data_IF_511388756344
#
_entry.id   IF_511388756344
#
_cell.length_a   1.000
_cell.length_b   1.000
_cell.length_c   1.000
_cell.angle_alpha   90.00
_cell.angle_beta   90.00
_cell.angle_gamma   90.00
#
_symmetry.space_group_name_H-M   'P 1'
#
loop_
_entity.id
_entity.type
_entity.pdbx_description
1 polymer ?
#
# COMPACT_ATOMS: atom_id res chain seq x y z
N UNK A 1 54.93 15.06 -18.57
CA UNK A 1 54.33 15.12 -17.83
C UNK A 1 53.62 16.08 -16.67
N UNK A 2 53.72 17.43 -17.94
CA UNK A 2 52.53 18.00 -17.20
C UNK A 2 51.17 18.14 -17.46
N UNK A 3 50.57 17.76 -18.76
CA UNK A 3 49.38 17.30 -19.05
C UNK A 3 49.07 16.01 -18.34
N UNK A 4 49.84 14.92 -18.12
CA UNK A 4 49.14 13.64 -16.87
C UNK A 4 48.24 14.19 -15.82
N UNK A 5 49.04 15.05 -15.08
CA UNK A 5 48.64 15.78 -13.81
C UNK A 5 47.52 16.62 -14.09
N UNK A 6 46.78 17.00 -15.43
CA UNK A 6 45.93 18.09 -15.37
C UNK A 6 44.77 16.63 -15.99
N UNK A 7 45.10 15.57 -16.31
CA UNK A 7 43.80 14.97 -16.36
C UNK A 7 43.62 13.94 -15.23
N UNK A 8 44.49 13.54 -14.81
CA UNK A 8 44.30 13.25 -13.37
C UNK A 8 43.17 14.09 -11.94
N UNK A 9 44.01 15.66 -12.36
CA UNK A 9 42.82 16.27 -11.67
C UNK A 9 41.41 16.78 -12.46
N UNK A 10 41.35 16.34 -13.49
CA UNK A 10 39.90 16.28 -14.08
C UNK A 10 39.01 14.80 -13.49
N UNK A 11 39.74 13.76 -13.81
CA UNK A 11 39.10 12.74 -13.28
C UNK A 11 38.32 12.55 -11.71
N UNK A 12 39.31 13.65 -10.84
CA UNK A 12 39.19 13.64 -8.99
C UNK A 12 37.42 14.64 -8.89
N UNK A 13 37.07 14.93 -10.16
CA UNK A 13 36.19 16.02 -9.76
C UNK A 13 34.63 15.18 -10.75
N UNK A 14 34.93 14.17 -11.29
CA UNK A 14 33.79 13.38 -11.75
C UNK A 14 33.15 12.01 -10.50
N UNK A 15 33.37 12.02 -9.48
CA UNK A 15 32.97 11.38 -8.23
C UNK A 15 31.42 11.60 -7.72
N UNK A 16 30.80 12.71 -8.14
CA UNK A 16 29.31 13.03 -7.59
C UNK A 16 28.04 12.25 -8.59
N UNK A 17 27.97 11.48 -8.90
CA UNK A 17 26.91 11.56 -9.68
C UNK A 17 26.65 9.86 -9.73
N UNK A 18 26.56 8.76 -8.81
CA UNK A 18 26.48 7.09 -8.93
C UNK A 18 25.80 6.70 -7.75
N UNK A 19 25.29 7.79 -6.78
CA UNK A 19 24.62 7.70 -5.43
C UNK A 19 22.85 7.35 -6.36
N UNK A 20 22.42 6.45 -6.62
CA UNK A 20 20.78 6.37 -7.26
C UNK A 20 20.26 6.62 -6.15
N UNK A 21 19.75 7.59 -6.00
CA UNK A 21 18.14 8.11 -4.80
C UNK A 21 17.84 6.91 -4.40
N UNK A 22 18.18 6.37 -3.79
CA UNK A 22 17.02 5.31 -3.38
C UNK A 22 15.74 6.34 -2.63
N UNK A 23 14.83 5.86 -3.05
CA UNK A 23 13.39 6.36 -2.33
C UNK A 23 13.49 5.78 -0.83
N UNK A 24 13.22 6.00 0.25
CA UNK A 24 12.80 5.63 1.30
C UNK A 24 11.27 4.38 1.61
N UNK A 25 10.89 4.62 0.63
CA UNK A 25 9.71 3.49 -0.16
C UNK A 25 10.49 2.34 -1.06
N UNK A 26 11.65 2.25 -1.57
CA UNK A 26 12.22 1.55 -2.27
C UNK A 26 12.15 -0.20 -1.93
N UNK A 27 11.92 -1.26 -2.63
CA UNK A 27 11.51 -2.34 -2.30
C UNK A 27 10.27 -2.77 -1.53
N UNK A 28 8.77 -1.71 -1.20
CA UNK A 28 8.27 -1.44 -0.32
C UNK A 28 6.67 -1.53 -2.23
N UNK A 29 5.84 -2.18 -1.48
CA UNK A 29 4.55 -1.59 -2.89
C UNK A 29 3.24 -1.45 -1.87
N UNK A 30 2.66 -1.40 -2.27
CA UNK A 30 1.03 -1.28 -1.43
C UNK A 30 -0.24 -1.55 -2.29
N UNK A 31 -1.29 -2.42 -1.28
CA UNK A 31 -2.24 -2.97 -2.00
C UNK A 31 -2.96 -1.74 -1.83
N UNK A 32 -4.34 -1.03 -2.41
CA UNK A 32 -5.08 -0.10 -1.70
C UNK A 32 -6.65 -0.42 -2.24
N UNK A 33 -7.36 -0.33 -1.33
CA UNK A 33 -8.35 -0.86 -1.43
C UNK A 33 -9.84 0.11 -1.16
N UNK A 34 -10.75 0.53 -2.11
CA UNK A 34 -11.71 1.05 -1.84
C UNK A 34 -13.02 0.40 -1.89
N UNK A 35 -13.63 0.00 -0.48
CA UNK A 35 -14.62 -0.57 -0.46
C UNK A 35 -15.61 -0.47 -0.07
N UNK A 36 -16.83 -0.25 -0.52
CA UNK A 36 -17.92 0.40 -0.79
C UNK A 36 -19.23 -0.35 -0.72
N UNK A 37 -20.68 0.27 -0.24
CA UNK A 37 -21.88 -0.28 -0.65
C UNK A 37 -21.81 0.04 -2.13
N UNK A 38 -23.23 -0.62 -3.37
CA UNK A 38 -23.46 -0.11 -4.22
C UNK A 38 -24.06 1.19 -3.83
N UNK A 39 -24.20 1.88 -5.24
CA UNK A 39 -24.29 3.63 -5.16
C UNK A 39 -23.74 4.71 -4.19
N UNK A 40 -22.92 4.21 -2.98
CA UNK A 40 -22.36 5.06 -2.39
C UNK A 40 -20.76 5.16 -2.62
N UNK A 41 -20.38 6.23 -2.16
CA UNK A 41 -18.47 6.52 -2.45
C UNK A 41 -18.03 6.06 -1.36
N UNK A 42 -18.56 6.67 0.29
CA UNK A 42 -17.96 6.07 1.12
C UNK A 42 -16.95 5.14 1.10
N UNK A 43 -15.89 4.53 1.75
CA UNK A 43 -15.03 3.57 2.20
C UNK A 43 -16.40 3.04 3.52
N UNK A 44 -17.03 1.61 3.34
CA UNK A 44 -17.18 0.90 4.69
C UNK A 44 -16.20 0.67 6.21
N UNK A 45 -16.25 1.24 6.73
CA UNK A 45 -15.11 1.52 8.11
C UNK A 45 -15.38 -0.29 8.61
N UNK A 46 -14.54 -0.35 9.68
CA UNK A 46 -14.73 -1.78 10.66
C UNK A 46 -14.23 -3.01 10.33
N UNK A 47 -14.16 -3.13 8.49
CA UNK A 47 -13.98 -4.34 7.62
C UNK A 47 -12.56 -5.09 8.30
N UNK A 48 -13.00 -5.96 8.46
CA UNK A 48 -11.54 -7.40 8.59
C UNK A 48 -11.36 -7.58 6.98
N UNK A 49 -10.02 -7.56 6.74
CA UNK A 49 -9.55 -7.68 5.53
C UNK A 49 -8.24 -8.23 5.24
N UNK A 50 -8.11 -9.26 4.97
CA UNK A 50 -6.89 -10.65 5.32
C UNK A 50 -6.38 -11.08 3.71
N UNK A 51 -5.23 -10.91 3.48
CA UNK A 51 -4.85 -12.17 2.24
C UNK A 51 -4.82 -13.38 2.50
N UNK A 52 -5.79 -14.17 1.46
CA UNK A 52 -5.37 -15.37 1.62
C UNK A 52 -5.06 -16.42 0.77
N UNK A 53 -4.35 -17.42 1.17
CA UNK A 53 -3.85 -18.16 0.20
C UNK A 53 -5.17 -19.32 -1.02
N UNK A 54 -4.67 -20.11 -1.63
CA UNK A 54 -5.71 -20.81 -2.65
C UNK A 54 -6.22 -21.79 -1.77
N UNK A 55 -6.04 -22.50 -0.59
CA UNK A 55 -6.93 -22.73 0.39
C UNK A 55 -7.59 -22.36 1.43
N UNK A 56 -7.91 -20.67 1.22
CA UNK A 56 -8.96 -20.00 1.70
C UNK A 56 -8.39 -19.41 3.93
N UNK A 57 -6.92 -19.68 3.40
CA UNK A 57 -6.40 -19.57 4.95
C UNK A 57 -5.89 -18.15 4.91
N UNK A 58 -6.12 -17.43 5.71
CA UNK A 58 -5.51 -16.09 6.30
C UNK A 58 -3.89 -16.84 5.88
N UNK A 59 -2.88 -15.53 4.82
CA UNK A 59 -1.45 -15.90 4.64
C UNK A 59 -1.13 -14.77 6.01
N UNK A 60 0.03 -16.08 6.34
CA UNK A 60 1.11 -15.11 7.41
C UNK A 60 2.36 -15.01 6.78
N UNK A 61 2.71 -13.66 7.40
CA UNK A 61 4.06 -12.91 7.14
C UNK A 61 5.10 -13.45 7.90
N UNK A 62 5.59 -14.85 7.66
CA UNK A 62 6.46 -15.81 7.91
C UNK A 62 7.60 -14.88 8.00
N UNK A 63 8.77 -15.00 8.47
CA UNK A 63 9.40 -14.10 8.77
C UNK A 63 10.02 -13.10 7.88
N UNK A 64 8.70 -12.28 7.91
CA UNK A 64 8.74 -10.92 7.12
C UNK A 64 9.16 -11.60 5.32
N UNK A 65 8.95 -12.42 4.89
CA UNK A 65 8.88 -12.91 3.79
C UNK A 65 7.84 -12.09 2.17
N UNK A 66 6.86 -11.94 3.11
CA UNK A 66 5.92 -11.25 2.16
C UNK A 66 5.33 -9.43 2.43
N UNK A 67 6.10 -8.89 3.81
CA UNK A 67 6.49 -7.85 4.11
C UNK A 67 7.28 -7.55 5.34
N UNK A 68 7.73 -6.29 5.09
CA UNK A 68 8.59 -5.85 6.06
C UNK A 68 8.13 -5.61 7.36
N UNK A 69 6.66 -5.51 7.78
CA UNK A 69 6.16 -5.15 9.14
C UNK A 69 5.35 -6.32 9.52
N UNK A 70 5.07 -6.38 10.52
CA UNK A 70 4.50 -7.81 11.27
C UNK A 70 4.67 -8.93 11.29
N UNK A 71 5.68 -9.67 11.31
CA UNK A 71 6.64 -10.48 11.41
C UNK A 71 5.47 -12.13 11.87
N UNK A 72 5.20 -12.71 11.27
CA UNK A 72 4.40 -13.73 11.96
C UNK A 72 2.89 -13.81 12.16
N UNK A 73 2.83 -12.46 11.69
CA UNK A 73 0.98 -12.15 11.90
C UNK A 73 0.49 -12.50 10.12
N UNK A 74 -1.06 -12.57 10.30
CA UNK A 74 -1.71 -12.83 9.15
C UNK A 74 -1.52 -10.96 8.51
N UNK A 75 -1.10 -11.16 7.31
CA UNK A 75 -1.15 -9.90 6.16
C UNK A 75 -2.85 -9.30 6.08
N UNK A 76 -3.17 -8.23 7.28
CA UNK A 76 -3.97 -7.64 7.12
C UNK A 76 -4.24 -6.25 6.54
N UNK A 77 -5.19 -5.75 6.07
CA UNK A 77 -5.29 -4.49 5.86
C UNK A 77 -5.58 -3.75 6.93
N UNK A 78 -5.17 -2.42 6.72
CA UNK A 78 -5.37 -1.11 7.28
C UNK A 78 -5.86 -0.12 7.50
N UNK A 79 -6.97 0.55 7.72
CA UNK A 79 -8.03 1.40 7.26
C UNK A 79 -6.51 2.70 7.48
N UNK A 80 -6.52 4.09 6.17
CA UNK A 80 -5.88 4.93 6.67
C UNK A 80 -6.16 5.61 7.58
N UNK A 81 -5.81 6.88 7.90
CA UNK A 81 -6.13 7.86 8.89
C UNK A 81 -5.39 9.37 9.02
N UNK A 82 -6.25 10.44 9.69
CA UNK A 82 -5.63 11.67 9.48
C UNK A 82 -4.41 12.19 10.30
N UNK A 83 -4.00 12.97 10.02
CA UNK A 83 -2.93 13.42 10.95
C UNK A 83 -2.72 15.02 10.98
N UNK A 84 -2.28 16.15 12.02
CA UNK A 84 -2.36 16.79 12.07
C UNK A 84 -1.06 17.87 11.74
N UNK A 85 -0.83 18.98 11.66
CA UNK A 85 0.44 19.76 10.93
C UNK A 85 1.82 19.24 11.64
N UNK A 86 1.68 18.43 13.15
CA UNK A 86 2.62 17.94 13.82
C UNK A 86 3.05 16.51 13.70
N UNK A 87 1.97 15.62 12.71
CA UNK A 87 2.06 14.48 12.52
C UNK A 87 1.66 13.93 13.68
N UNK A 88 0.85 14.02 14.68
CA UNK A 88 -0.19 13.37 15.76
C UNK A 88 -1.57 13.02 14.99
N UNK A 89 -1.46 11.66 15.37
CA UNK A 89 -3.06 11.13 14.52
C UNK A 89 -4.53 11.88 15.44
N UNK A 90 -5.39 12.56 13.78
CA UNK A 90 -6.37 12.79 14.39
C UNK A 90 -7.77 12.17 14.99
N UNK A 91 -8.35 12.24 16.07
CA UNK A 91 -9.62 11.58 16.39
C UNK A 91 -10.63 12.58 16.39
N UNK A 92 -12.01 11.96 16.57
CA UNK A 92 -13.08 12.97 16.40
C UNK A 92 -12.85 13.56 17.45
N UNK A 93 -12.28 14.03 18.33
CA UNK A 93 -12.59 14.94 19.35
C UNK A 93 -10.91 16.00 19.34
N UNK A 94 -10.38 15.78 18.46
CA UNK A 94 -9.15 16.72 18.05
C UNK A 94 -9.89 17.78 17.68
N UNK A 95 -9.60 19.09 18.50
CA UNK A 95 -9.76 20.33 17.68
C UNK A 95 -7.96 20.64 16.95
N UNK A 96 -8.63 20.74 15.37
CA UNK A 96 -6.73 21.15 14.82
C UNK A 96 -7.31 22.00 13.57
N UNK A 97 -5.88 22.50 13.79
CA UNK A 97 -6.06 23.53 12.30
C UNK A 97 -6.06 23.45 11.16
N UNK A 98 -5.08 22.21 10.57
CA UNK A 98 -5.15 21.32 9.80
C UNK A 98 -5.30 19.79 9.69
N UNK A 99 -5.44 19.10 8.76
CA UNK A 99 -5.94 17.64 8.99
C UNK A 99 -5.35 17.10 7.03
N UNK A 100 -4.43 16.14 7.32
CA UNK A 100 -4.03 15.00 6.07
C UNK A 100 -4.34 13.82 6.00
N UNK A 101 -4.13 13.17 4.91
CA UNK A 101 -4.38 11.83 5.05
C UNK A 101 -3.07 11.37 5.57
N UNK A 102 -2.41 10.25 6.47
CA UNK A 102 -1.14 10.21 6.56
C UNK A 102 -0.38 9.14 5.32
N UNK A 103 -1.18 8.40 4.92
CA UNK A 103 -1.13 8.33 3.03
C UNK A 103 -1.86 9.13 1.93
N UNK A 104 -1.16 9.83 1.37
CA UNK A 104 -1.96 10.77 1.26
C UNK A 104 -2.52 10.53 -0.52
N UNK A 105 -1.88 9.05 -0.88
CA UNK A 105 -2.58 8.81 -1.67
C UNK A 105 -3.58 7.73 -1.90
N UNK A 106 -3.99 6.98 -0.50
CA UNK A 106 -4.83 6.19 -0.45
C UNK A 106 -6.13 6.71 0.10
N UNK A 107 -5.68 8.62 0.55
CA UNK A 107 -7.25 8.63 1.07
C UNK A 107 -7.51 8.29 1.97
N UNK A 108 -9.52 7.81 2.37
CA UNK A 108 -9.95 7.08 3.47
C UNK A 108 -10.18 5.77 3.44
N UNK A 109 -9.03 4.91 2.39
CA UNK A 109 -9.21 3.62 1.69
C UNK A 109 -8.34 2.69 2.55
N UNK A 110 -8.49 1.42 2.60
CA UNK A 110 -7.49 0.72 3.31
C UNK A 110 -6.66 0.48 2.46
N UNK A 111 -5.36 -0.01 3.11
CA UNK A 111 -3.92 -0.12 2.93
C UNK A 111 -3.26 -1.55 3.07
N UNK A 112 -2.33 -1.97 2.51
CA UNK A 112 -1.66 -3.13 2.78
C UNK A 112 -0.50 -2.72 2.73
N UNK A 113 0.95 -2.97 2.99
CA UNK A 113 2.78 -2.39 3.06
C UNK A 113 2.67 -4.13 2.67
N UNK A 114 3.17 -4.31 1.33
CA UNK A 114 3.90 -5.41 0.92
C UNK A 114 5.20 -5.07 0.41
N UNK A 115 6.27 -6.48 -0.09
CA UNK A 115 7.23 -6.58 -0.46
C UNK A 115 7.02 -6.15 -2.22
N UNK A 116 8.02 -5.65 -3.19
CA UNK A 116 7.87 -5.56 -4.33
C UNK A 116 7.57 -6.67 -5.29
N UNK A 117 8.19 -7.85 -4.70
CA UNK A 117 8.73 -8.66 -4.97
C UNK A 117 7.25 -10.13 -4.66
N UNK A 118 5.91 -9.09 -4.04
CA UNK A 118 4.68 -10.26 -3.28
C UNK A 118 3.73 -10.99 -4.68
N UNK A 119 4.11 -12.07 -4.86
CA UNK A 119 3.40 -13.06 -5.61
C UNK A 119 1.67 -12.60 -6.07
N UNK A 120 1.38 -11.75 -6.29
CA UNK A 120 -0.25 -11.07 -6.49
C UNK A 120 -1.07 -12.12 -6.69
N UNK A 121 -0.95 -12.80 -7.64
CA UNK A 121 -1.41 -13.22 -8.59
C UNK A 121 -1.83 -14.33 -8.23
N UNK A 122 -0.93 -15.07 -7.12
CA UNK A 122 -1.22 -16.69 -6.19
C UNK A 122 -2.03 -16.46 -5.36
N UNK A 123 -2.83 -14.90 -4.87
CA UNK A 123 -3.35 -14.91 -3.58
C UNK A 123 -4.84 -14.04 -4.20
N UNK A 124 -5.47 -14.05 -3.06
CA UNK A 124 -7.05 -13.13 -2.81
C UNK A 124 -7.16 -12.61 -1.88
N UNK A 125 -7.47 -11.62 -1.71
CA UNK A 125 -8.18 -11.21 -0.25
C UNK A 125 -9.71 -11.52 -0.10
N UNK A 126 -9.48 -11.34 0.62
CA UNK A 126 -11.36 -11.85 1.94
C UNK A 126 -11.67 -10.71 2.87
N UNK A 127 -12.63 -10.17 2.18
CA UNK A 127 -13.39 -8.99 3.07
C UNK A 127 -14.32 -9.84 4.08
N UNK A 128 -13.99 -9.61 5.11
CA UNK A 128 -15.37 -9.99 6.47
C UNK A 128 -16.05 -8.74 7.34
N UNK A 129 -17.05 -8.82 7.25
CA UNK A 129 -18.08 -7.72 7.91
C UNK A 129 -18.34 -8.11 9.06
N UNK A 130 -17.14 -8.29 10.63
CA UNK A 130 -17.55 -8.25 11.41
C UNK A 130 -18.13 -7.21 12.44
N UNK A 131 -18.30 -6.23 12.84
CA UNK A 131 -19.04 -5.24 13.16
C UNK A 131 -20.24 -4.66 12.88
N UNK A 132 -20.88 -5.53 11.87
CA UNK A 132 -22.21 -5.89 11.62
C UNK A 132 -23.12 -4.19 11.63
N UNK A 133 -24.12 -3.92 12.39
CA UNK A 133 -24.81 -2.60 12.10
C UNK A 133 -23.81 -1.20 12.50
N UNK A 134 -22.72 -1.45 13.29
CA UNK A 134 -21.56 -0.25 13.24
C UNK A 134 -21.01 -0.06 12.34
N UNK A 135 -20.95 -0.48 11.42
CA UNK A 135 -19.95 0.03 9.55
C UNK A 135 -21.19 0.00 8.60
N UNK A 136 -22.80 0.15 9.44
CA UNK A 136 -23.95 0.76 8.21
C UNK A 136 -24.43 -0.59 7.46
N UNK A 137 -24.07 -1.62 8.56
CA UNK A 137 -25.09 -2.73 7.48
C UNK A 137 -24.34 -3.83 7.48
N UNK A 138 -25.00 -5.11 7.85
CA UNK A 138 -24.50 -6.78 7.65
C UNK A 138 -24.34 -7.11 5.83
N UNK A 139 -23.16 -7.25 5.68
CA UNK A 139 -22.61 -7.24 4.56
C UNK A 139 -22.28 -8.76 4.19
N UNK A 140 -21.72 -9.37 2.93
CA UNK A 140 -21.67 -10.76 2.81
C UNK A 140 -19.96 -10.64 2.80
N UNK A 141 -19.27 -12.10 3.14
CA UNK A 141 -18.11 -12.15 3.10
C UNK A 141 -17.73 -12.36 1.46
N UNK A 142 -16.85 -11.46 0.88
CA UNK A 142 -16.35 -12.05 -0.14
C UNK A 142 -14.88 -11.74 -0.67
N UNK A 143 -14.46 -12.93 -1.76
CA UNK A 143 -13.13 -12.92 -1.71
C UNK A 143 -13.18 -12.50 -3.40
N UNK A 144 -11.88 -11.50 -3.24
CA UNK A 144 -11.62 -10.80 -4.46
C UNK A 144 -10.03 -11.32 -5.16
N UNK A 145 -10.00 -11.98 -5.94
CA UNK A 145 -8.58 -12.42 -6.92
C UNK A 145 -7.84 -11.30 -6.73
N UNK A 146 -6.39 -11.48 -5.99
CA UNK A 146 -5.35 -10.46 -6.63
C UNK A 146 -4.65 -10.33 -7.77
N UNK A 147 -4.29 -9.56 -8.18
CA UNK A 147 -2.96 -9.18 -9.55
C UNK A 147 -1.90 -8.60 -8.59
N UNK A 148 -0.89 -9.07 -9.17
CA UNK A 148 0.89 -8.51 -9.30
C UNK A 148 0.37 -6.87 -9.60
N UNK A 149 -0.28 -6.57 -10.67
CA UNK A 149 -0.19 -5.14 -11.33
C UNK A 149 -1.57 -4.28 -10.69
N UNK A 150 -2.08 -5.02 -9.37
CA UNK A 150 -2.80 -3.77 -8.28
C UNK A 150 -1.79 -3.53 -7.58
N UNK A 151 -0.27 -4.00 -7.46
CA UNK A 151 0.45 -3.28 -6.40
C UNK A 151 1.16 -1.62 -6.46
N UNK A 152 0.60 -0.94 -6.13
CA UNK A 152 0.78 0.69 -5.87
C UNK A 152 2.70 0.88 -5.29
N UNK A 153 3.02 1.28 -6.84
CA UNK A 153 4.55 1.42 -6.46
C UNK A 153 4.59 2.81 -6.16
N UNK A 154 5.35 2.60 -5.23
CA UNK A 154 5.59 4.78 -5.11
C UNK A 154 6.91 5.53 -5.82
N UNK A 155 7.70 4.40 -6.09
CA UNK A 155 9.49 4.90 -6.56
C UNK A 155 9.23 5.10 -7.75
N UNK A 156 9.23 6.10 -9.07
CA UNK A 156 9.42 6.19 -9.85
C UNK A 156 10.58 5.86 -10.87
N UNK A 157 11.75 5.36 -10.18
CA UNK A 157 12.80 4.65 -10.63
C UNK A 157 12.28 3.29 -11.32
N UNK A 158 11.68 2.32 -10.39
CA UNK A 158 10.92 1.33 -10.69
C UNK A 158 9.80 1.07 -10.93
N UNK A 159 9.11 1.85 -10.81
CA UNK A 159 7.60 2.06 -11.63
C UNK A 159 8.26 1.73 -12.72
N UNK A 160 8.65 2.08 -13.71
CA UNK A 160 8.85 2.28 -14.93
C UNK A 160 9.57 0.73 -15.77
N UNK A 161 10.42 0.11 -14.89
CA UNK A 161 10.64 -1.25 -15.20
C UNK A 161 10.02 -2.62 -14.72
N UNK A 162 8.52 -2.55 -13.75
CA UNK A 162 8.01 -3.65 -13.80
C UNK A 162 6.33 -3.33 -14.10
N UNK A 163 6.28 -2.04 -15.01
CA UNK A 163 4.68 -1.59 -15.03
C UNK A 163 4.62 -1.73 -16.71
N UNK A 164 3.87 -2.47 -17.56
CA UNK A 164 3.63 -2.08 -18.45
C UNK A 164 1.93 -1.56 -18.94
N UNK A 165 1.60 0.22 -19.43
CA UNK A 165 0.19 0.21 -19.35
C UNK A 165 0.02 1.42 -18.63
N UNK A 166 -0.99 2.29 -19.33
CA UNK A 166 -1.61 3.02 -18.55
C UNK A 166 -2.17 2.95 -16.90
N UNK A 167 -2.54 2.31 -17.15
CA UNK A 167 -3.41 1.64 -14.86
C UNK A 167 -2.41 1.52 -14.23
N UNK A 168 -2.13 3.37 -14.33
CA UNK A 168 -1.24 3.61 -12.80
C UNK A 168 -2.03 3.12 -11.54
N UNK A 169 -1.65 3.18 -10.22
CA UNK A 169 -1.58 3.06 -9.28
C UNK A 169 -3.07 2.95 -8.82
N UNK A 170 -4.20 2.36 -9.36
CA UNK A 170 -5.48 2.12 -9.20
C UNK A 170 -6.08 1.49 -8.02
N UNK A 171 -6.99 2.27 -6.72
CA UNK A 171 -7.63 1.25 -5.66
C UNK A 171 -7.80 -0.23 -6.68
N UNK A 172 -8.52 -1.56 -5.69
CA UNK A 172 -8.97 -2.07 -6.07
C UNK A 172 -10.30 -1.61 -5.71
N UNK A 173 -11.13 -1.37 -6.58
CA UNK A 173 -12.55 -1.53 -6.07
C UNK A 173 -13.24 -2.36 -5.36
N UNK A 174 -14.00 -2.36 -4.79
CA UNK A 174 -14.99 -3.48 -4.19
C UNK A 174 -16.07 -3.17 -3.48
N UNK A 175 -16.78 -3.73 -4.23
CA UNK A 175 -18.86 -3.13 -3.92
C UNK A 175 -19.19 -4.59 -2.83
N UNK A 176 -19.70 -4.17 -1.77
CA UNK A 176 -20.25 -4.93 -0.93
C UNK A 176 -21.34 -5.12 -0.93
N UNK A 177 -22.29 -6.54 -1.05
CA UNK A 177 -23.36 -6.43 -1.20
C UNK A 177 -24.22 -6.58 0.26
N UNK A 178 -25.11 -6.24 0.45
CA UNK A 178 -26.23 -6.12 1.75
C UNK A 178 -26.20 -8.21 1.80
N UNK A 179 -26.14 -8.68 3.20
CA UNK A 179 -26.70 -10.34 3.54
C UNK A 179 -28.41 -10.44 2.90
#
# INVERSE_FOLDING_TARGET
>A
MRFLLFILFLISFSSKAQVAQHCGYDFTSYFVLNVHEAGKKENIPGLKITIINGLGLDLLNINNLYSWTSAGKPLTFTANYKIDDKGNRVTGDSQVSKERWFFPFAKDNYLLSIKNTFPGDDFSLKVEDVDGEENGGNFKTQIVKLNSFNMYVLCSSKARETQFGPKMNRPIDIVLEKK
#
